data_IF_190156628865
#
_entry.id   IF_190156628865
#
_cell.length_a   1.000
_cell.length_b   1.000
_cell.length_c   1.000
_cell.angle_alpha   90.00
_cell.angle_beta   90.00
_cell.angle_gamma   90.00
#
_symmetry.space_group_name_H-M   'P 1'
#
loop_
_entity.id
_entity.type
_entity.pdbx_description
1 polymer ?
#
# COMPACT_ATOMS: atom_id res chain seq x y z
N UNK A 1 -38.24 -14.26 14.76
CA UNK A 1 -37.65 -13.70 13.50
C UNK A 1 -37.83 -12.16 13.02
N UNK A 2 -36.62 -10.98 13.06
CA UNK A 2 -37.02 -9.90 11.72
C UNK A 2 -36.11 -9.11 12.40
N UNK A 3 -35.22 -8.48 11.34
CA UNK A 3 -33.83 -8.02 11.56
C UNK A 3 -33.76 -7.05 10.37
N UNK A 4 -33.19 -5.80 10.55
CA UNK A 4 -31.92 -5.19 11.09
C UNK A 4 -31.82 -4.26 11.55
N UNK A 5 -30.51 -4.08 12.44
CA UNK A 5 -29.54 -2.70 12.66
C UNK A 5 -29.08 -2.61 10.76
N UNK A 6 -28.44 -1.47 11.07
CA UNK A 6 -28.23 0.03 11.81
C UNK A 6 -28.18 1.44 11.44
N UNK A 7 -28.13 2.27 12.16
CA UNK A 7 -27.58 3.63 11.08
C UNK A 7 -26.42 4.48 12.33
N UNK A 8 -25.28 4.08 12.36
CA UNK A 8 -24.26 5.23 12.99
C UNK A 8 -23.68 6.15 12.44
N UNK A 9 -24.30 7.40 12.38
CA UNK A 9 -22.94 7.55 11.94
C UNK A 9 -21.38 8.16 11.90
N UNK A 10 -20.81 8.21 11.07
CA UNK A 10 -19.29 8.10 11.50
C UNK A 10 -19.51 9.84 11.13
N UNK A 11 -19.07 10.51 11.66
CA UNK A 11 -18.88 11.99 12.04
C UNK A 11 -17.35 12.16 11.34
N UNK A 12 -17.25 12.62 9.72
CA UNK A 12 -16.02 12.68 9.14
C UNK A 12 -15.30 14.21 9.41
N UNK A 13 -14.59 14.67 10.82
CA UNK A 13 -13.85 14.98 11.31
C UNK A 13 -13.01 15.86 10.57
N UNK A 14 -13.27 17.16 9.20
CA UNK A 14 -11.70 17.38 8.80
C UNK A 14 -11.21 18.27 9.11
N UNK A 15 -9.87 17.44 10.11
CA UNK A 15 -9.22 18.17 10.94
C UNK A 15 -7.90 18.65 9.86
N UNK A 16 -8.17 20.32 9.50
CA UNK A 16 -7.07 20.97 9.10
C UNK A 16 -5.51 20.97 9.89
N UNK A 17 -4.87 20.02 10.17
CA UNK A 17 -3.57 20.18 10.79
C UNK A 17 -2.36 20.22 9.53
N UNK A 18 -2.16 21.77 9.66
CA UNK A 18 -0.86 22.32 8.45
C UNK A 18 0.32 21.82 9.42
N UNK A 19 0.52 20.59 9.86
CA UNK A 19 2.37 20.04 9.93
C UNK A 19 3.11 19.95 8.63
N UNK A 20 3.85 21.36 9.56
CA UNK A 20 4.71 21.62 8.64
C UNK A 20 6.02 21.30 9.57
N UNK A 21 6.31 19.75 9.60
CA UNK A 21 7.47 18.84 9.93
C UNK A 21 7.76 17.79 8.58
N UNK A 22 9.04 18.67 8.05
CA UNK A 22 9.77 17.58 6.84
C UNK A 22 9.89 16.29 7.54
N UNK A 23 9.61 15.96 8.86
CA UNK A 23 9.39 14.22 8.46
C UNK A 23 10.00 13.88 7.01
N UNK A 24 11.00 13.74 6.72
CA UNK A 24 11.41 12.73 6.24
C UNK A 24 10.77 11.24 5.87
N UNK A 25 9.31 11.31 5.19
CA UNK A 25 8.58 9.98 5.42
C UNK A 25 9.72 8.59 5.10
N UNK A 26 9.59 8.25 6.44
CA UNK A 26 10.89 7.16 6.18
C UNK A 26 10.26 5.82 5.12
N UNK A 27 11.41 5.67 4.40
CA UNK A 27 10.69 4.34 3.50
C UNK A 27 10.65 3.27 4.25
N UNK A 28 9.41 2.99 4.01
CA UNK A 28 8.50 1.92 4.97
C UNK A 28 9.02 0.78 4.59
N UNK A 29 9.83 -0.35 5.07
CA UNK A 29 11.12 -0.96 5.00
C UNK A 29 9.85 -2.03 4.41
N UNK A 30 10.33 -3.12 3.35
CA UNK A 30 9.71 -3.87 2.13
C UNK A 30 9.04 -4.82 3.11
N UNK A 31 9.14 -5.48 4.26
CA UNK A 31 8.72 -5.80 5.10
C UNK A 31 7.40 -5.33 5.73
N UNK A 32 7.44 -4.52 6.30
CA UNK A 32 6.50 -3.35 6.64
C UNK A 32 5.51 -3.26 5.25
N UNK A 33 5.78 -2.71 4.28
CA UNK A 33 4.96 -2.49 3.61
C UNK A 33 4.11 -3.86 2.63
N UNK A 34 5.14 -4.86 2.65
CA UNK A 34 4.52 -6.12 2.03
C UNK A 34 3.13 -6.59 2.96
N UNK A 35 3.25 -6.59 4.30
CA UNK A 35 2.49 -6.80 5.72
C UNK A 35 1.05 -5.79 5.57
N UNK A 36 1.30 -4.67 5.41
CA UNK A 36 0.28 -3.80 5.26
C UNK A 36 -0.84 -3.81 4.18
N UNK A 37 0.19 -4.53 2.62
CA UNK A 37 -0.21 -4.34 1.79
C UNK A 37 -1.07 -5.66 1.76
N UNK A 38 -0.79 -6.69 2.16
CA UNK A 38 -1.02 -7.99 2.53
C UNK A 38 -2.51 -7.84 3.57
N UNK A 39 -2.60 -7.12 4.76
CA UNK A 39 -3.67 -6.78 5.22
C UNK A 39 -4.84 -6.53 4.96
N UNK A 40 -4.41 -5.14 4.10
CA UNK A 40 -5.74 -4.43 3.56
C UNK A 40 -6.33 -4.77 2.18
N UNK A 41 -5.43 -6.79 1.39
CA UNK A 41 -6.51 -7.13 0.64
C UNK A 41 -6.34 -8.28 1.30
N UNK A 42 -7.00 -8.33 2.57
CA UNK A 42 -7.69 -9.28 3.03
C UNK A 42 -7.03 -10.16 4.17
N UNK A 43 -5.69 -10.13 3.90
CA UNK A 43 -4.36 -11.56 4.20
C UNK A 43 -4.01 -11.29 5.32
N UNK A 44 -3.60 -11.81 6.26
CA UNK A 44 -3.28 -11.84 7.60
C UNK A 44 -3.40 -10.79 8.86
N UNK A 45 -3.13 -10.35 9.56
CA UNK A 45 -3.22 -8.92 10.73
C UNK A 45 -2.99 -7.45 10.20
N UNK A 46 -3.62 -6.80 10.42
CA UNK A 46 -3.09 -5.80 10.23
C UNK A 46 -1.74 -5.28 10.99
N UNK A 47 -0.43 -4.82 10.66
CA UNK A 47 0.23 -3.86 11.88
C UNK A 47 -0.24 -2.92 12.14
N UNK A 48 -0.01 -2.24 13.38
CA UNK A 48 -0.58 -1.01 14.22
C UNK A 48 -0.44 0.04 13.03
N UNK A 49 0.29 0.30 11.83
CA UNK A 49 0.09 1.66 11.20
C UNK A 49 0.51 1.15 9.73
N UNK A 50 -0.63 1.63 9.04
CA UNK A 50 -0.04 1.53 7.65
C UNK A 50 -0.11 2.26 6.51
N UNK A 51 -0.74 3.72 7.18
CA UNK A 51 -0.82 5.10 6.44
C UNK A 51 0.12 5.35 5.54
N UNK A 52 1.52 4.78 6.42
CA UNK A 52 3.13 5.68 5.37
C UNK A 52 2.90 4.59 4.23
N UNK A 53 2.76 2.89 4.37
CA UNK A 53 3.23 1.93 3.34
C UNK A 53 2.24 2.44 2.22
N UNK A 54 0.97 2.66 2.53
CA UNK A 54 -0.35 2.95 1.75
C UNK A 54 0.35 4.53 0.68
N UNK A 55 0.53 5.23 1.73
CA UNK A 55 0.96 6.43 0.98
C UNK A 55 2.26 6.42 -0.14
N UNK A 56 3.43 5.47 0.49
CA UNK A 56 4.62 5.17 -0.46
C UNK A 56 4.28 4.38 -1.45
N UNK A 57 2.98 3.36 -1.34
CA UNK A 57 2.77 2.70 -2.74
C UNK A 57 2.26 3.58 -3.83
N UNK A 58 1.42 4.29 -3.30
CA UNK A 58 1.08 5.82 -4.64
C UNK A 58 1.95 6.93 -5.03
N UNK A 59 2.88 6.99 -4.14
CA UNK A 59 3.60 8.58 -4.39
C UNK A 59 4.46 8.50 -5.70
N UNK A 60 4.99 8.78 -6.51
CA UNK A 60 5.65 8.95 -7.72
C UNK A 60 7.30 8.86 -7.10
N UNK A 61 8.01 7.59 -8.30
CA UNK A 61 9.35 7.49 -7.90
C UNK A 61 10.09 9.01 -8.05
N UNK A 62 11.15 8.88 -7.27
CA UNK A 62 11.73 8.31 -6.65
C UNK A 62 11.30 8.47 -5.15
N UNK A 63 10.63 8.84 -4.82
CA UNK A 63 9.69 9.46 -3.65
C UNK A 63 8.84 8.38 -2.84
N UNK A 64 8.34 7.35 -3.67
CA UNK A 64 7.11 6.11 -3.89
C UNK A 64 7.58 4.82 -5.46
N UNK A 65 6.39 3.90 -4.87
CA UNK A 65 6.02 3.52 -6.16
C UNK A 65 5.82 2.85 -7.25
N UNK A 66 4.72 4.54 -7.85
CA UNK A 66 4.04 4.29 -8.53
C UNK A 66 5.65 5.31 -9.62
N UNK A 67 5.70 4.36 -11.18
CA UNK A 67 6.12 5.46 -11.91
C UNK A 67 5.09 6.01 -13.01
N UNK A 68 5.54 7.29 -13.08
CA UNK A 68 5.08 8.04 -14.20
C UNK A 68 6.16 8.03 -15.37
N UNK A 69 5.76 8.34 -17.01
CA UNK A 69 6.24 8.97 -17.54
C UNK A 69 6.09 10.50 -17.83
N UNK A 70 7.64 11.06 -18.09
CA UNK A 70 7.54 12.67 -17.64
C UNK A 70 7.34 13.18 -19.40
N UNK A 71 6.41 13.76 -19.23
CA UNK A 71 6.01 15.12 -19.87
C UNK A 71 4.47 13.89 -21.23
N UNK A 72 3.57 14.46 -21.57
CA UNK A 72 2.96 14.59 -20.48
C UNK A 72 3.25 13.33 -18.97
N UNK A 73 2.84 13.64 -17.98
CA UNK A 73 2.71 12.77 -16.64
C UNK A 73 1.46 11.32 -16.77
N UNK A 74 1.72 10.26 -17.04
CA UNK A 74 0.63 9.33 -17.44
C UNK A 74 1.58 8.16 -16.79
N UNK A 75 0.74 7.84 -15.63
CA UNK A 75 1.42 6.39 -15.13
C UNK A 75 1.66 4.92 -15.99
N UNK A 76 2.51 4.89 -15.36
CA UNK A 76 2.80 3.49 -16.48
C UNK A 76 3.03 2.31 -15.69
N UNK A 77 1.35 2.07 -15.70
CA UNK A 77 1.34 0.61 -14.78
C UNK A 77 1.99 -0.62 -15.16
N UNK A 78 2.77 -1.22 -16.33
CA UNK A 78 3.62 -2.29 -15.97
C UNK A 78 5.59 -1.93 -15.19
N UNK A 79 5.70 -0.90 -15.62
CA UNK A 79 6.50 -0.22 -14.69
C UNK A 79 6.19 -0.18 -13.55
N UNK A 80 5.30 0.19 -12.79
CA UNK A 80 4.81 0.48 -11.21
C UNK A 80 4.48 -1.26 -11.01
N UNK A 81 3.56 -1.69 -11.21
CA UNK A 81 4.20 -3.39 -11.12
C UNK A 81 5.05 -4.02 -10.68
N UNK A 82 6.43 -3.72 -11.88
CA UNK A 82 7.47 -4.65 -11.95
C UNK A 82 7.80 -3.73 -10.45
N UNK A 83 8.35 -2.27 -10.53
CA UNK A 83 8.67 -1.65 -9.28
C UNK A 83 8.57 -2.01 -7.97
N UNK A 84 6.92 -2.32 -7.78
CA UNK A 84 6.15 -2.57 -6.76
C UNK A 84 6.35 -4.06 -6.26
N UNK A 85 6.57 -5.01 -7.04
CA UNK A 85 6.96 -6.61 -7.66
C UNK A 85 9.04 -6.77 -6.83
N UNK A 86 9.56 -5.85 -7.73
CA UNK A 86 10.98 -6.07 -7.24
C UNK A 86 11.07 -5.20 -5.69
N UNK A 87 10.41 -4.18 -5.39
CA UNK A 87 10.23 -3.71 -4.04
C UNK A 87 10.33 -4.65 -2.67
N UNK A 88 8.86 -4.79 -3.13
CA UNK A 88 8.51 -6.19 -2.16
C UNK A 88 9.35 -7.26 -2.12
N UNK A 89 9.82 -8.03 -3.02
CA UNK A 89 10.42 -9.31 -3.23
C UNK A 89 11.84 -9.01 -2.29
N UNK A 90 12.64 -7.80 -2.02
CA UNK A 90 13.61 -7.58 -0.88
C UNK A 90 13.35 -8.33 0.66
N UNK A 91 12.18 -8.04 0.67
CA UNK A 91 11.49 -9.00 1.91
C UNK A 91 11.95 -10.34 2.21
N UNK A 92 12.23 -10.89 3.17
CA UNK A 92 12.45 -12.53 3.25
C UNK A 92 11.05 -13.07 3.36
N UNK A 93 10.01 -12.60 4.25
CA UNK A 93 9.09 -12.70 4.64
C UNK A 93 7.99 -12.60 3.76
N UNK A 94 8.37 -12.42 2.35
CA UNK A 94 7.42 -12.57 1.62
C UNK A 94 7.75 -13.69 0.39
N UNK A 95 8.79 -13.68 0.32
CA UNK A 95 9.35 -14.91 -0.23
C UNK A 95 9.77 -16.13 0.55
N UNK A 96 9.84 -16.27 1.22
CA UNK A 96 10.32 -17.57 2.42
C UNK A 96 9.37 -18.50 2.19
N UNK A 97 8.16 -18.13 2.28
CA UNK A 97 7.33 -19.30 2.65
C UNK A 97 5.99 -19.83 1.22
N UNK A 98 5.62 -21.07 1.17
CA UNK A 98 4.64 -21.19 0.42
C UNK A 98 3.37 -20.79 0.05
N UNK A 99 3.05 -20.30 1.56
CA UNK A 99 1.87 -19.31 1.53
C UNK A 99 2.06 -17.84 1.42
N UNK A 100 3.43 -17.11 1.27
CA UNK A 100 3.60 -15.60 1.57
C UNK A 100 3.71 -15.40 -0.18
N UNK A 101 4.16 -16.15 -1.32
CA UNK A 101 4.02 -16.25 -2.37
C UNK A 101 2.44 -16.04 -2.91
N UNK A 102 1.60 -16.45 -2.46
CA UNK A 102 0.19 -17.04 -2.94
C UNK A 102 -0.17 -15.34 -2.37
N UNK A 103 0.16 -14.67 -1.34
CA UNK A 103 -0.75 -13.53 -0.92
C UNK A 103 0.44 -12.44 -1.43
N UNK A 104 1.56 -12.34 -2.00
CA UNK A 104 2.56 -11.74 -2.74
C UNK A 104 2.00 -11.42 -4.31
N UNK A 105 1.84 -12.20 -4.67
CA UNK A 105 1.06 -12.59 -6.28
C UNK A 105 -0.77 -11.91 -5.91
N UNK A 106 -1.22 -12.31 -4.74
CA UNK A 106 -2.91 -11.61 -4.60
C UNK A 106 -2.67 -10.01 -4.92
N UNK A 107 -1.63 -9.67 -3.74
CA UNK A 107 -1.56 -8.27 -3.69
C UNK A 107 -0.92 -7.74 -4.96
N UNK A 108 -0.35 -8.22 -5.65
CA UNK A 108 0.39 -7.92 -6.75
C UNK A 108 -0.67 -7.74 -8.28
N UNK A 109 -1.48 -8.86 -7.80
CA UNK A 109 -2.16 -8.74 -9.07
C UNK A 109 -3.60 -7.64 -8.72
N UNK A 110 -4.11 -7.59 -7.69
CA UNK A 110 -5.38 -6.81 -7.01
C UNK A 110 -4.29 -5.39 -7.51
N UNK A 111 -3.33 -4.49 -6.72
CA UNK A 111 -2.94 -3.55 -6.56
C UNK A 111 -1.48 -3.00 -7.52
N UNK A 112 -0.98 -3.94 -8.07
CA UNK A 112 0.48 -3.60 -8.17
C UNK A 112 0.41 -3.28 -9.49
N UNK A 113 -0.45 -3.25 -10.46
CA UNK A 113 -1.13 -2.31 -11.81
C UNK A 113 -1.89 -0.71 -11.56
N UNK A 114 -2.55 -0.77 -10.28
CA UNK A 114 -3.65 0.16 -9.91
C UNK A 114 -2.62 1.78 -9.73
N UNK A 115 -3.56 2.69 -9.75
CA UNK A 115 -3.50 4.25 -9.08
C UNK A 115 -4.68 4.59 -7.90
#
# INVERSE_FOLDING_TARGET
MKLRTPLAALSLALGIASVNTSAQAQVPDPCTLYLCMASISGQGTPPGNCSSAIAYWHIPAPGGLAIYSYNPAKFLSQPSYNYRKQYMNSCSGATNTPNNSNIFDTITNQWGDKE
#
